data_IF_431985198681
#
_entry.id   IF_431985198681
#
_cell.length_a   1.000
_cell.length_b   1.000
_cell.length_c   1.000
_cell.angle_alpha   90.00
_cell.angle_beta   90.00
_cell.angle_gamma   90.00
#
_symmetry.space_group_name_H-M   'P 1'
#
loop_
_entity.id
_entity.type
_entity.pdbx_description
1 polymer ?
#
# COMPACT_ATOMS: atom_id res chain seq x y z
N UNK A 1 -10.59 12.24 39.49
CA UNK A 1 -11.07 12.17 38.57
C UNK A 1 -10.41 11.31 37.10
N UNK A 2 -11.27 10.32 36.73
CA UNK A 2 -10.62 9.50 36.47
C UNK A 2 -11.34 9.74 34.56
N UNK A 3 -10.42 10.28 33.78
CA UNK A 3 -10.73 10.75 32.53
C UNK A 3 -11.35 9.47 31.39
N UNK A 4 -12.43 8.96 30.56
CA UNK A 4 -13.48 7.95 30.23
C UNK A 4 -12.33 8.43 28.79
N UNK A 5 -11.76 7.63 28.73
CA UNK A 5 -11.21 7.46 27.41
C UNK A 5 -11.91 6.82 26.31
N UNK A 6 -12.60 7.40 25.74
CA UNK A 6 -13.43 7.71 24.50
C UNK A 6 -12.95 6.78 23.06
N UNK A 7 -13.93 5.81 23.46
CA UNK A 7 -13.77 4.28 22.27
C UNK A 7 -13.51 5.28 20.57
N UNK A 8 -12.38 5.98 20.26
CA UNK A 8 -13.44 6.20 18.51
C UNK A 8 -13.33 5.04 17.84
N UNK A 9 -14.32 4.97 17.78
CA UNK A 9 -15.01 3.94 16.56
C UNK A 9 -13.77 4.49 14.91
N UNK A 10 -13.14 3.91 14.98
CA UNK A 10 -12.06 4.04 13.98
C UNK A 10 -13.40 3.57 12.65
N UNK A 11 -13.62 4.08 11.59
CA UNK A 11 -14.30 3.86 10.24
C UNK A 11 -13.78 2.99 9.64
N UNK A 12 -14.27 1.88 9.21
CA UNK A 12 -13.90 0.33 8.37
C UNK A 12 -13.70 1.12 7.55
N UNK A 13 -12.07 1.24 6.64
CA UNK A 13 -11.99 1.68 5.43
C UNK A 13 -11.54 0.18 4.65
N UNK A 14 -12.56 0.36 3.42
CA UNK A 14 -12.02 -0.98 2.61
C UNK A 14 -10.87 -0.24 1.28
N UNK A 15 -10.27 -1.31 1.49
CA UNK A 15 -8.84 -0.67 0.49
C UNK A 15 -8.70 -1.87 -0.76
N UNK A 16 -8.76 -1.67 -1.36
CA UNK A 16 -8.20 -2.12 -2.84
C UNK A 16 -6.86 -1.57 -3.72
N UNK A 17 -6.63 -2.55 -3.92
CA UNK A 17 -4.95 -2.41 -4.11
C UNK A 17 -4.85 -2.75 -5.69
N UNK A 18 -4.30 -1.78 -6.23
CA UNK A 18 -3.83 -2.32 -7.84
C UNK A 18 -2.02 -2.35 -8.29
N UNK A 19 -1.97 -2.79 -8.95
CA UNK A 19 -0.72 -3.12 -9.56
C UNK A 19 0.20 -4.17 -9.71
N UNK A 20 1.32 -4.74 -10.04
CA UNK A 20 1.81 -5.96 -10.35
C UNK A 20 3.41 -5.80 -9.42
N UNK A 21 3.79 -6.26 -8.92
CA UNK A 21 5.18 -6.57 -8.61
C UNK A 21 6.08 -6.33 -9.61
N UNK A 22 6.76 -5.45 -9.76
CA UNK A 22 7.85 -5.33 -10.77
C UNK A 22 8.90 -5.95 -10.95
N UNK A 23 9.52 -6.70 -11.79
CA UNK A 23 10.69 -7.52 -12.27
C UNK A 23 11.61 -6.41 -11.43
N UNK A 24 13.06 -7.73 -11.28
CA UNK A 24 13.99 -7.45 -10.15
C UNK A 24 15.14 -6.72 -11.18
N UNK A 25 15.31 -5.42 -10.88
CA UNK A 25 16.33 -4.71 -11.74
C UNK A 25 17.26 -5.83 -12.25
N UNK A 26 18.20 -6.40 -11.61
CA UNK A 26 19.31 -7.10 -11.59
C UNK A 26 19.25 -8.33 -12.48
N UNK A 27 17.95 -9.30 -11.98
CA UNK A 27 18.15 -10.46 -12.56
C UNK A 27 16.85 -11.09 -13.22
N UNK A 28 15.92 -9.83 -14.05
CA UNK A 28 14.67 -9.88 -14.14
C UNK A 28 13.63 -10.73 -13.89
N UNK A 29 13.77 -11.43 -12.74
CA UNK A 29 12.96 -12.25 -12.10
C UNK A 29 11.94 -11.56 -11.44
N UNK A 30 10.67 -12.51 -11.51
CA UNK A 30 9.60 -11.88 -10.72
C UNK A 30 9.44 -12.30 -9.23
N UNK A 31 10.22 -13.12 -9.10
CA UNK A 31 10.30 -14.06 -7.79
C UNK A 31 10.68 -13.23 -6.86
N UNK A 32 10.00 -12.93 -5.44
CA UNK A 32 10.44 -11.70 -4.40
C UNK A 32 9.44 -12.41 -3.14
N UNK A 33 10.81 -11.95 -2.23
CA UNK A 33 10.77 -12.07 -0.54
C UNK A 33 9.39 -11.34 -0.19
N UNK A 34 9.53 -11.87 1.46
CA UNK A 34 8.59 -10.87 2.40
C UNK A 34 8.42 -9.66 2.04
N UNK A 35 7.16 -9.04 2.01
CA UNK A 35 6.96 -7.73 1.93
C UNK A 35 7.62 -7.34 3.16
N UNK A 36 8.84 -6.29 3.27
CA UNK A 36 8.85 -5.40 4.55
C UNK A 36 7.54 -4.59 5.01
N UNK A 37 8.64 -2.90 5.66
CA UNK A 37 7.78 -1.72 5.56
C UNK A 37 7.27 -1.16 4.39
N UNK A 38 5.98 -0.79 4.54
CA UNK A 38 5.13 0.03 3.42
C UNK A 38 5.03 0.92 3.46
N UNK A 39 5.74 2.36 2.90
CA UNK A 39 5.24 3.80 2.81
C UNK A 39 4.27 3.78 1.96
N UNK A 40 3.08 4.60 2.25
CA UNK A 40 1.92 4.72 2.06
C UNK A 40 2.12 6.70 2.30
N UNK A 41 1.68 7.11 0.66
CA UNK A 41 1.55 8.82 0.22
C UNK A 41 0.20 8.40 -0.32
N UNK A 42 -0.69 9.84 0.27
CA UNK A 42 -2.27 9.67 0.09
C UNK A 42 -1.89 11.25 -1.40
N UNK A 43 -2.72 10.51 -2.49
CA UNK A 43 -2.79 11.06 -3.53
C UNK A 43 -4.62 11.85 -3.93
N UNK A 44 -4.52 13.06 -4.25
CA UNK A 44 -5.55 13.54 -4.90
C UNK A 44 -6.45 13.06 -6.06
N UNK A 45 -7.27 12.06 -5.66
CA UNK A 45 -7.71 11.38 -6.90
C UNK A 45 -8.11 12.41 -7.86
N UNK A 46 -8.47 12.03 -9.30
CA UNK A 46 -9.09 13.14 -10.40
C UNK A 46 -9.70 11.94 -11.59
N UNK A 47 -10.30 12.48 -12.15
CA UNK A 47 -10.89 11.79 -13.29
C UNK A 47 -10.71 10.57 -13.88
N UNK A 48 -9.13 10.73 -14.33
CA UNK A 48 -7.93 9.72 -14.99
C UNK A 48 -7.35 9.24 -13.92
N UNK A 49 -7.55 9.35 -12.91
CA UNK A 49 -6.58 8.74 -11.71
C UNK A 49 -7.13 8.77 -10.40
N UNK A 50 -8.36 7.46 -10.40
CA UNK A 50 -8.97 7.44 -9.06
C UNK A 50 -8.22 7.02 -8.13
N UNK A 51 -6.72 7.23 -7.86
CA UNK A 51 -6.14 6.59 -6.89
C UNK A 51 -5.83 7.40 -5.62
N UNK A 52 -6.71 6.60 -4.88
CA UNK A 52 -6.48 7.62 -2.99
C UNK A 52 -4.75 7.59 -2.64
N UNK A 53 -4.30 6.84 -2.89
CA UNK A 53 -2.69 6.31 -1.95
C UNK A 53 -1.93 5.67 -2.87
N UNK A 54 -0.89 6.31 -3.01
CA UNK A 54 0.46 5.00 -3.60
C UNK A 54 0.92 4.39 -2.68
N UNK A 55 1.16 3.26 -2.76
CA UNK A 55 1.97 2.45 -1.37
C UNK A 55 3.50 2.01 -2.25
N UNK A 56 4.07 2.14 -1.27
CA UNK A 56 5.69 1.79 -1.99
C UNK A 56 6.21 0.67 -0.90
N UNK A 57 6.11 -0.75 -1.17
CA UNK A 57 6.59 -1.81 -0.51
C UNK A 57 7.91 -2.74 -0.39
N UNK A 58 8.39 -2.58 -0.10
CA UNK A 58 10.06 -2.51 -0.01
C UNK A 58 10.26 -4.49 0.21
N UNK A 59 10.95 -4.79 -0.58
CA UNK A 59 11.24 -6.44 -0.68
C UNK A 59 12.48 -6.70 -1.26
N UNK A 60 13.36 -7.79 -1.16
CA UNK A 60 14.35 -8.65 -1.70
C UNK A 60 13.99 -9.21 -2.70
N UNK A 61 14.51 -9.16 -3.67
CA UNK A 61 14.27 -10.09 -5.12
C UNK A 61 14.64 -12.17 -4.18
N UNK A 62 13.92 -12.56 -4.72
CA UNK A 62 14.07 -14.11 -4.07
C UNK A 62 15.23 -14.92 -4.94
N UNK A 63 15.50 -14.59 -6.36
CA UNK A 63 16.69 -15.17 -6.82
C UNK A 63 17.93 -14.75 -6.13
N UNK A 64 18.18 -13.79 -6.45
CA UNK A 64 19.63 -12.23 -6.42
C UNK A 64 19.46 -11.79 -4.88
N UNK A 65 18.51 -11.72 -3.88
CA UNK A 65 18.83 -10.99 -2.73
C UNK A 65 18.49 -9.36 -3.17
N UNK A 66 18.78 -8.66 -4.05
CA UNK A 66 18.84 -7.56 -4.45
C UNK A 66 17.75 -6.83 -3.98
N UNK A 67 17.90 -5.57 -3.51
CA UNK A 67 16.50 -4.96 -2.84
C UNK A 67 16.05 -4.17 -3.75
N UNK A 68 14.17 -4.33 -3.86
CA UNK A 68 13.87 -4.09 -4.76
C UNK A 68 12.54 -2.90 -4.08
N UNK A 69 12.01 -2.47 -4.77
CA UNK A 69 10.47 -1.64 -4.48
C UNK A 69 9.22 -1.38 -5.49
N UNK A 70 8.46 -2.40 -4.86
CA UNK A 70 7.35 -2.58 -5.91
C UNK A 70 6.25 -1.12 -5.38
N UNK A 71 5.62 -0.93 -6.40
CA UNK A 71 4.81 0.42 -6.24
C UNK A 71 2.81 0.21 -6.53
N UNK A 72 2.86 0.32 -5.51
CA UNK A 72 0.95 -0.22 -5.91
C UNK A 72 -0.16 1.42 -5.62
N UNK A 73 -1.29 1.11 -6.73
CA UNK A 73 -1.82 2.05 -6.39
C UNK A 73 -2.67 2.04 -5.15
N UNK A 74 -3.75 2.49 -4.39
CA UNK A 74 -4.99 1.98 -3.70
C UNK A 74 -5.99 2.66 -3.85
N UNK A 75 -6.97 2.42 -3.83
CA UNK A 75 -8.49 3.18 -3.52
C UNK A 75 -8.95 2.56 -2.09
N UNK A 76 -8.89 3.56 -1.87
CA UNK A 76 -9.30 3.98 0.23
C UNK A 76 -10.80 4.15 0.13
N UNK A 77 -11.89 3.49 0.81
CA UNK A 77 -12.99 3.90 0.79
C UNK A 77 -13.43 3.83 2.15
N UNK A 78 -13.95 4.54 2.39
CA UNK A 78 -14.20 4.81 3.91
C UNK A 78 -15.84 4.20 3.88
N UNK A 79 -16.16 3.35 4.84
CA UNK A 79 -17.76 2.63 4.99
C UNK A 79 -18.32 4.04 5.34
N UNK A 80 -18.20 5.22 5.25
CA UNK A 80 -19.05 6.47 6.00
C UNK A 80 -19.94 7.14 4.90
N UNK A 81 -20.09 6.00 4.12
CA UNK A 81 -20.99 6.79 2.99
C UNK A 81 -22.77 6.36 3.01
N UNK A 82 -22.93 7.26 3.95
CA UNK A 82 -24.59 7.61 4.31
C UNK A 82 -25.34 8.47 3.68
#
# INVERSE_FOLDING_TARGET
MTAKVQNINRAKVTVHTFGDARRCPTCGSTQRGKYGHSRTSRLTPTKLEPWTHLVARRCKCAKCETPRIDYFREIRTDDQSN
#
